data_IF_704472820569
#
_entry.id   IF_704472820569
#
_cell.length_a   1.000
_cell.length_b   1.000
_cell.length_c   1.000
_cell.angle_alpha   90.00
_cell.angle_beta   90.00
_cell.angle_gamma   90.00
#
_symmetry.space_group_name_H-M   'P 1'
#
loop_
_entity.id
_entity.type
_entity.pdbx_description
1 polymer ?
#
# COMPACT_ATOMS: atom_id res chain seq x y z
N UNK A 1 -11.74 -17.44 26.60
CA UNK A 1 -11.97 -15.89 25.84
C UNK A 1 -11.38 -16.15 24.59
N UNK A 2 -9.92 -16.22 23.90
CA UNK A 2 -9.41 -16.65 22.88
C UNK A 2 -10.06 -17.33 21.82
N UNK A 3 -10.64 -18.61 21.79
CA UNK A 3 -10.96 -19.39 21.64
C UNK A 3 -12.69 -18.89 20.71
N UNK A 4 -13.09 -18.11 22.07
CA UNK A 4 -14.70 -17.62 21.67
C UNK A 4 -14.58 -16.77 20.34
N UNK A 5 -13.66 -15.49 20.63
CA UNK A 5 -13.44 -14.44 20.14
C UNK A 5 -13.36 -14.90 19.04
N UNK A 6 -12.41 -15.74 18.04
CA UNK A 6 -11.60 -16.09 17.00
C UNK A 6 -13.26 -17.08 16.37
N UNK A 7 -14.21 -17.60 17.02
CA UNK A 7 -15.14 -18.03 16.71
C UNK A 7 -16.42 -17.08 15.84
N UNK A 8 -16.07 -15.99 16.53
CA UNK A 8 -17.79 -14.71 16.30
C UNK A 8 -16.58 -14.09 15.55
N UNK A 9 -15.37 -14.09 15.16
CA UNK A 9 -14.66 -13.44 14.13
C UNK A 9 -15.08 -14.38 12.64
N UNK A 10 -14.73 -15.62 12.44
CA UNK A 10 -14.98 -16.17 11.66
C UNK A 10 -16.12 -16.27 11.13
N UNK A 11 -17.54 -16.19 11.90
CA UNK A 11 -18.82 -16.18 11.46
C UNK A 11 -19.38 -14.61 11.24
N UNK A 12 -18.48 -13.82 11.56
CA UNK A 12 -18.90 -12.12 10.95
C UNK A 12 -18.04 -11.33 9.64
N UNK A 13 -16.61 -11.87 9.69
CA UNK A 13 -15.81 -12.32 8.68
C UNK A 13 -16.47 -13.06 7.22
N UNK A 14 -17.33 -14.49 7.60
CA UNK A 14 -17.91 -15.00 6.55
C UNK A 14 -19.05 -14.56 5.77
N UNK A 15 -20.00 -13.35 6.90
CA UNK A 15 -21.29 -12.81 6.38
C UNK A 15 -20.71 -11.32 5.75
N UNK A 16 -19.85 -10.59 6.08
CA UNK A 16 -19.38 -9.76 5.36
C UNK A 16 -18.73 -9.69 3.50
N UNK A 17 -17.90 -10.69 3.74
CA UNK A 17 -17.41 -11.17 2.19
C UNK A 17 -19.14 -11.68 1.59
N UNK A 18 -19.89 -12.21 2.05
CA UNK A 18 -20.98 -12.41 1.57
C UNK A 18 -21.55 -11.20 0.45
N UNK A 19 -21.26 -10.41 0.86
CA UNK A 19 -22.21 -9.31 0.50
C UNK A 19 -21.22 -7.96 -0.45
N UNK A 20 -19.91 -8.37 -0.78
CA UNK A 20 -18.94 -7.61 -1.48
C UNK A 20 -18.49 -8.45 -1.97
N UNK A 21 -18.59 -8.90 -3.65
CA UNK A 21 -18.23 -10.06 -4.29
C UNK A 21 -16.57 -9.77 -4.88
N UNK A 22 -16.09 -8.65 -4.72
CA UNK A 22 -14.85 -8.04 -5.18
C UNK A 22 -14.19 -6.89 -4.12
N UNK A 23 -13.03 -6.76 -3.73
CA UNK A 23 -12.73 -5.78 -3.28
C UNK A 23 -11.73 -5.25 -3.33
N UNK A 24 -10.91 -4.35 -3.79
CA UNK A 24 -10.76 -3.44 -4.44
C UNK A 24 -9.29 -2.71 -3.56
N UNK A 25 -8.33 -3.26 -3.07
CA UNK A 25 -7.33 -2.92 -2.32
C UNK A 25 -6.03 -2.02 -2.96
N UNK A 26 -5.87 -1.28 -2.03
CA UNK A 26 -4.30 -0.61 -2.63
C UNK A 26 -3.11 -0.32 -1.79
N UNK A 27 -1.87 -0.86 -1.93
CA UNK A 27 -0.54 -0.68 -1.18
C UNK A 27 0.26 0.33 -1.90
N UNK A 28 0.08 1.01 -0.58
CA UNK A 28 1.35 2.65 -0.95
C UNK A 28 2.28 2.50 0.64
N UNK A 29 2.93 3.46 0.01
CA UNK A 29 4.34 3.59 0.54
C UNK A 29 5.80 4.25 0.57
N UNK A 30 6.38 4.77 1.12
CA UNK A 30 7.91 4.73 0.99
C UNK A 30 8.62 3.76 -0.46
N UNK A 31 9.87 4.07 -1.07
CA UNK A 31 10.35 2.87 -1.39
C UNK A 31 11.35 2.21 -0.52
N UNK A 32 11.23 0.59 -0.45
CA UNK A 32 11.73 0.21 0.58
C UNK A 32 11.13 -0.23 1.45
N UNK A 33 9.72 0.11 1.71
CA UNK A 33 9.02 0.22 2.90
C UNK A 33 8.68 -1.30 2.92
N UNK A 34 8.73 -2.24 2.05
CA UNK A 34 8.14 -3.72 1.37
C UNK A 34 7.17 -4.11 1.51
N UNK A 35 6.55 -2.93 0.44
CA UNK A 35 4.89 -3.06 -0.10
C UNK A 35 4.65 -4.39 -1.22
N UNK A 36 6.09 -4.79 -1.65
CA UNK A 36 6.04 -5.72 -2.78
C UNK A 36 6.31 -6.74 -1.73
N UNK A 37 7.21 -6.93 -1.00
CA UNK A 37 7.06 -7.91 -0.31
C UNK A 37 6.18 -8.49 0.38
N UNK A 38 5.34 -7.70 1.20
CA UNK A 38 4.14 -7.55 1.99
C UNK A 38 3.30 -8.28 0.37
N UNK A 39 3.14 -7.53 -0.47
CA UNK A 39 2.17 -7.98 -1.49
C UNK A 39 2.46 -9.66 -2.27
N UNK A 40 4.11 -9.75 -2.23
CA UNK A 40 3.88 -11.33 -2.43
C UNK A 40 3.61 -12.69 -1.04
N UNK A 41 3.83 -11.97 0.23
CA UNK A 41 2.99 -12.56 1.14
C UNK A 41 1.82 -12.74 1.02
N UNK A 42 1.09 -12.16 0.97
CA UNK A 42 0.02 -12.19 0.49
C UNK A 42 -0.80 -13.18 -0.70
N UNK A 43 0.17 -13.10 -1.53
CA UNK A 43 -0.17 -13.73 -2.88
C UNK A 43 0.15 -15.39 -2.55
N UNK A 44 1.41 -15.62 -1.68
CA UNK A 44 2.20 -16.83 -1.02
C UNK A 44 0.78 -17.58 -0.29
N UNK A 45 0.29 -16.76 0.65
CA UNK A 45 -0.75 -17.62 1.45
C UNK A 45 -2.19 -17.67 1.42
N UNK A 46 -2.52 -17.10 0.23
CA UNK A 46 -4.37 -17.19 -0.28
C UNK A 46 -3.79 -18.06 -1.87
N UNK A 47 -2.93 -18.12 -2.29
CA UNK A 47 -3.26 -18.75 -3.84
C UNK A 47 -1.64 -20.28 -3.68
N UNK A 48 -0.98 -19.83 -2.46
CA UNK A 48 0.23 -20.77 -2.46
C UNK A 48 1.08 -20.22 -3.65
N UNK A 49 1.19 -19.51 -4.10
CA UNK A 49 2.08 -19.06 -5.30
C UNK A 49 2.68 -17.92 -5.24
N UNK A 50 4.01 -17.99 -5.79
CA UNK A 50 4.73 -16.32 -5.75
C UNK A 50 4.15 -15.15 -6.83
N UNK A 51 3.68 -14.05 -6.58
CA UNK A 51 3.53 -13.05 -7.30
C UNK A 51 4.02 -12.69 -8.72
N UNK A 52 4.88 -13.73 -9.44
CA UNK A 52 5.61 -13.37 -9.99
C UNK A 52 7.57 -12.69 -9.55
N UNK A 53 8.45 -12.68 -10.47
CA UNK A 53 9.60 -12.25 -9.92
C UNK A 53 9.67 -10.70 -9.15
N UNK A 54 10.00 -10.29 -8.09
CA UNK A 54 9.67 -8.72 -7.63
C UNK A 54 11.26 -8.19 -8.44
N UNK A 55 11.15 -6.98 -9.11
CA UNK A 55 12.73 -6.52 -9.47
C UNK A 55 13.01 -5.63 -8.37
N UNK A 56 13.89 -6.37 -7.89
CA UNK A 56 14.87 -6.15 -6.60
C UNK A 56 15.62 -4.51 -7.00
N UNK A 57 15.07 -3.55 -8.07
CA UNK A 57 15.87 -2.33 -8.80
C UNK A 57 15.14 -1.46 -7.80
N UNK A 58 15.46 -1.03 -6.77
CA UNK A 58 15.41 0.36 -6.31
C UNK A 58 16.13 1.75 -7.11
N UNK A 59 15.34 1.99 -7.68
CA UNK A 59 15.97 3.39 -8.46
C UNK A 59 14.51 4.28 -8.64
N UNK A 60 14.72 5.52 -8.68
CA UNK A 60 13.69 6.35 -9.45
C UNK A 60 12.90 6.18 -10.34
N UNK A 61 12.11 5.90 -10.16
CA UNK A 61 10.65 5.34 -11.44
C UNK A 61 10.17 6.71 -12.08
N UNK A 62 10.10 6.33 -13.15
CA UNK A 62 10.31 6.82 -14.54
C UNK A 62 8.46 6.76 -15.12
N UNK A 63 8.18 5.50 -14.50
CA UNK A 63 6.67 5.21 -15.35
C UNK A 63 6.07 4.67 -13.90
N UNK A 64 5.12 4.80 -13.67
CA UNK A 64 3.92 4.22 -12.53
C UNK A 64 4.02 2.51 -13.32
N UNK A 65 4.65 1.83 -12.49
CA UNK A 65 4.79 0.45 -12.68
C UNK A 65 3.50 -0.12 -11.66
N UNK A 66 2.23 -0.20 -12.58
CA UNK A 66 1.27 -0.72 -11.84
C UNK A 66 1.49 -2.20 -12.11
N UNK A 67 1.54 -3.13 -11.15
CA UNK A 67 1.64 -4.13 -10.90
C UNK A 67 -0.01 -4.42 -10.73
N UNK A 68 -0.59 -4.99 -12.24
CA UNK A 68 -2.05 -4.98 -12.32
C UNK A 68 -2.62 -6.29 -11.25
N UNK A 69 -3.88 -5.89 -10.84
CA UNK A 69 -5.24 -7.18 -10.52
C UNK A 69 -4.79 -7.98 -10.42
N UNK A 70 -4.85 -8.35 -9.19
CA UNK A 70 -4.64 -10.05 -8.84
C UNK A 70 -5.96 -10.25 -8.18
N UNK A 71 -7.09 -10.46 -8.64
CA UNK A 71 -8.24 -11.29 -8.92
C UNK A 71 -8.05 -12.38 -7.84
N UNK A 72 -7.71 -12.66 -6.34
CA UNK A 72 -8.40 -13.81 -5.97
C UNK A 72 -9.07 -14.27 -5.61
N UNK A 73 -10.00 -15.46 -6.11
CA UNK A 73 -10.82 -16.43 -6.05
C UNK A 73 -10.67 -17.53 -5.15
N UNK A 74 -11.67 -17.57 -3.50
CA UNK A 74 -11.19 -18.54 -2.94
C UNK A 74 -12.81 -18.55 -2.00
N UNK A 75 -13.38 -19.62 -2.07
CA UNK A 75 -14.59 -20.02 -1.13
C UNK A 75 -15.59 -19.19 -1.92
N UNK A 76 -15.69 -18.79 -3.45
CA UNK A 76 -17.17 -17.98 -3.89
C UNK A 76 -16.50 -16.61 -3.60
N UNK A 77 -15.29 -16.16 -3.05
CA UNK A 77 -14.91 -14.51 -2.65
C UNK A 77 -14.04 -13.92 -4.22
N UNK A 78 -14.37 -13.24 -4.64
CA UNK A 78 -13.02 -12.00 -5.54
C UNK A 78 -12.60 -11.25 -4.16
N UNK A 79 -11.21 -11.30 -4.46
CA UNK A 79 -10.95 -10.14 -3.98
C UNK A 79 -9.40 -9.37 -4.96
N UNK A 80 -9.40 -8.12 -5.04
CA UNK A 80 -8.33 -7.55 -5.94
C UNK A 80 -7.61 -6.39 -5.53
N UNK A 81 -6.50 -7.09 -5.69
CA UNK A 81 -5.46 -5.27 -5.25
C UNK A 81 -4.48 -5.04 -6.36
N UNK A 82 -4.57 -4.44 -6.08
CA UNK A 82 -3.49 -3.16 -7.32
C UNK A 82 -1.97 -2.36 -6.20
N UNK A 83 -1.34 -3.10 -6.32
CA UNK A 83 0.02 -2.78 -6.07
C UNK A 83 0.66 -1.33 -6.74
N UNK A 84 0.52 -0.12 -5.70
CA UNK A 84 0.52 0.96 -6.75
C UNK A 84 2.06 1.44 -5.56
N UNK A 85 2.91 1.25 -6.79
CA UNK A 85 4.53 1.63 -6.49
C UNK A 85 3.95 3.02 -6.68
N UNK A 86 4.42 4.24 -6.09
CA UNK A 86 3.78 5.91 -6.62
C UNK A 86 4.82 6.08 -6.78
N UNK A 87 5.59 6.30 -7.96
CA UNK A 87 6.28 7.57 -8.52
C UNK A 87 5.14 9.02 -8.34
N UNK A 88 5.92 9.91 -7.55
CA UNK A 88 5.63 11.43 -7.15
C UNK A 88 4.09 11.93 -7.17
N UNK A 89 3.10 10.81 -6.78
CA UNK A 89 1.84 11.25 -6.06
C UNK A 89 1.97 12.59 -5.02
N UNK A 90 2.93 12.53 -4.85
CA UNK A 90 3.60 13.47 -3.83
C UNK A 90 5.05 14.50 -4.68
N UNK A 91 4.84 14.38 -5.80
CA UNK A 91 6.35 15.08 -6.78
C UNK A 91 5.44 16.09 -7.29
N UNK A 92 5.50 18.20 -6.72
CA UNK A 92 5.14 18.54 -8.12
C UNK A 92 5.98 18.96 -9.45
N UNK A 93 5.15 18.36 -10.45
CA UNK A 93 5.57 18.14 -11.53
C UNK A 93 6.32 19.59 -12.50
N UNK A 94 6.80 19.80 -12.57
CA UNK A 94 7.48 20.95 -12.96
C UNK A 94 8.60 21.08 -14.48
N UNK A 95 7.78 21.04 -15.68
CA UNK A 95 9.18 20.87 -16.90
C UNK A 95 10.73 21.60 -16.84
N UNK A 96 10.33 22.68 -15.90
CA UNK A 96 11.81 23.74 -15.73
C UNK A 96 12.43 22.49 -14.82
N UNK A 97 12.35 21.70 -14.14
CA UNK A 97 12.66 20.80 -13.34
C UNK A 97 13.59 19.68 -13.73
N UNK A 98 12.80 19.25 -15.34
CA UNK A 98 13.98 19.30 -16.28
C UNK A 98 14.71 19.30 -17.13
N UNK A 99 14.53 20.61 -17.35
CA UNK A 99 15.90 21.10 -17.80
C UNK A 99 16.56 21.63 -17.12
N UNK A 100 16.66 21.64 -16.17
CA UNK A 100 17.63 22.19 -15.20
C UNK A 100 18.76 20.76 -14.69
N UNK A 101 18.14 19.66 -15.03
CA UNK A 101 19.06 18.73 -15.45
C UNK A 101 19.58 18.13 -17.16
N UNK A 102 19.21 19.35 -18.03
CA UNK A 102 20.10 19.20 -19.24
C UNK A 102 18.80 18.72 -19.96
N UNK A 103 17.21 18.45 -20.41
CA UNK A 103 16.97 18.16 -20.71
C UNK A 103 16.39 19.22 -21.90
N UNK A 104 16.18 19.54 -23.37
CA UNK A 104 16.04 20.56 -24.01
C UNK A 104 14.48 20.46 -23.52
N UNK A 105 13.91 22.15 -23.93
CA UNK A 105 13.03 22.51 -23.54
C UNK A 105 11.75 21.94 -24.34
N UNK A 106 11.84 21.34 -25.34
CA UNK A 106 10.62 20.43 -25.95
C UNK A 106 10.27 18.91 -25.22
N UNK A 107 11.67 18.47 -24.89
CA UNK A 107 11.47 17.32 -24.50
C UNK A 107 10.79 17.51 -23.00
N UNK A 108 11.36 18.21 -22.35
CA UNK A 108 11.12 18.28 -20.95
C UNK A 108 9.81 18.23 -20.73
N UNK A 109 9.21 19.49 -21.63
CA UNK A 109 7.51 19.67 -21.77
C UNK A 109 6.53 18.68 -22.16
N UNK A 110 7.44 17.60 -22.85
CA UNK A 110 6.73 16.41 -23.35
C UNK A 110 7.36 15.62 -21.59
N UNK A 111 8.04 15.49 -21.12
CA UNK A 111 8.19 14.64 -20.05
C UNK A 111 7.21 15.14 -18.81
N UNK A 112 6.99 16.02 -18.63
CA UNK A 112 6.50 16.28 -17.63
C UNK A 112 5.00 16.57 -18.04
N UNK A 113 4.42 16.52 -19.18
CA UNK A 113 2.65 16.24 -19.24
C UNK A 113 2.50 14.27 -19.20
N UNK A 114 3.98 13.91 -18.93
CA UNK A 114 3.36 12.44 -19.32
C UNK A 114 3.20 12.07 -17.90
N UNK A 115 4.77 12.44 -16.94
CA UNK A 115 4.73 12.08 -15.56
C UNK A 115 3.14 12.89 -15.02
N UNK A 116 2.91 13.61 -15.24
CA UNK A 116 1.60 14.38 -14.93
C UNK A 116 0.08 13.63 -15.14
N UNK A 117 0.26 13.05 -16.25
CA UNK A 117 -0.69 12.15 -16.26
C UNK A 117 -0.81 10.76 -15.58
N UNK A 118 0.82 10.17 -15.45
CA UNK A 118 0.58 9.10 -14.42
C UNK A 118 0.19 9.36 -13.31
N UNK A 119 0.76 10.94 -12.37
CA UNK A 119 0.44 10.86 -11.48
C UNK A 119 -1.15 11.32 -11.46
N UNK A 120 -2.31 11.58 -12.21
CA UNK A 120 -3.29 11.87 -12.34
C UNK A 120 -4.29 10.51 -12.78
N UNK A 121 -3.49 9.26 -13.07
CA UNK A 121 -3.98 8.24 -13.02
C UNK A 121 -3.89 7.12 -11.83
N UNK A 122 -2.87 7.79 -10.95
CA UNK A 122 -2.51 7.49 -9.83
C UNK A 122 -3.73 7.29 -8.72
N UNK A 123 -3.93 9.08 -9.32
CA UNK A 123 -5.34 9.78 -7.91
C UNK A 123 -6.33 8.80 -8.65
N UNK A 124 -6.54 8.69 -9.72
CA UNK A 124 -8.08 7.88 -10.16
C UNK A 124 -8.12 6.67 -9.51
N UNK A 125 -7.13 5.70 -9.48
CA UNK A 125 -7.15 4.55 -9.19
C UNK A 125 -7.29 4.77 -7.61
N UNK A 126 -6.92 5.53 -6.47
CA UNK A 126 -7.12 5.74 -5.53
C UNK A 126 -8.52 5.63 -5.45
N UNK A 127 -9.57 6.99 -6.25
CA UNK A 127 -10.56 6.99 -6.00
C UNK A 127 -11.60 5.66 -5.70
N UNK A 128 -11.28 4.42 -6.54
CA UNK A 128 -11.57 3.20 -6.84
C UNK A 128 -10.95 2.01 -5.76
N UNK A 129 -10.34 2.55 -4.57
CA UNK A 129 -9.75 1.69 -4.06
C UNK A 129 -11.20 1.67 -3.13
N UNK A 130 -11.33 0.63 -2.48
CA UNK A 130 -12.37 0.49 -0.80
C UNK A 130 -11.45 0.18 0.11
N UNK A 131 -10.17 -0.29 0.16
CA UNK A 131 -9.00 0.24 1.28
C UNK A 131 -7.85 0.56 0.83
N UNK A 132 -7.09 1.43 1.15
CA UNK A 132 -5.67 1.72 1.30
C UNK A 132 -4.71 1.27 2.22
N UNK A 133 -4.06 0.52 2.20
CA UNK A 133 -3.01 0.13 2.79
C UNK A 133 -1.36 0.81 2.75
N UNK A 134 -1.53 1.56 3.74
CA UNK A 134 -0.04 2.43 3.45
C UNK A 134 0.96 1.97 4.56
N UNK A 135 2.07 1.07 3.69
CA UNK A 135 2.92 -0.02 4.60
C UNK A 135 4.38 1.14 4.79
N UNK A 136 4.73 1.37 5.99
CA UNK A 136 5.83 2.17 6.34
C UNK A 136 6.86 1.12 6.95
N UNK A 137 8.33 1.51 6.78
CA UNK A 137 9.35 1.37 7.57
C UNK A 137 9.74 1.61 9.07
N UNK A 138 9.08 0.97 9.59
CA UNK A 138 9.19 0.86 11.32
C UNK A 138 10.61 1.25 11.73
N UNK A 139 11.37 1.38 11.00
CA UNK A 139 12.79 1.70 11.73
C UNK A 139 13.58 3.11 11.09
N UNK A 140 12.65 3.69 9.86
CA UNK A 140 12.95 4.79 9.86
C UNK A 140 11.85 5.82 10.14
N UNK A 141 12.04 7.11 10.09
CA UNK A 141 11.43 8.51 10.50
C UNK A 141 10.12 8.57 9.93
N UNK A 142 8.94 7.84 10.53
CA UNK A 142 7.54 8.24 10.08
C UNK A 142 7.09 10.30 9.51
N UNK A 143 7.83 11.23 10.14
CA UNK A 143 7.74 12.02 9.78
C UNK A 143 8.41 12.98 8.63
N UNK A 144 9.06 11.55 7.70
CA UNK A 144 9.58 11.84 6.40
C UNK A 144 8.47 12.31 5.44
N UNK A 145 8.86 13.43 4.40
CA UNK A 145 7.91 14.32 3.51
C UNK A 145 7.24 13.43 2.61
N UNK A 146 7.79 12.16 2.25
CA UNK A 146 7.11 11.06 1.73
C UNK A 146 6.01 10.64 2.48
N UNK A 147 5.93 10.25 3.45
CA UNK A 147 4.98 9.32 4.40
C UNK A 147 3.69 10.77 4.49
N UNK A 148 3.93 11.60 5.12
CA UNK A 148 3.49 12.90 5.40
C UNK A 148 2.20 13.25 4.19
N UNK A 149 3.20 13.39 3.42
CA UNK A 149 2.40 13.84 1.60
C UNK A 149 1.80 12.27 1.30
N UNK A 150 2.12 11.20 1.11
CA UNK A 150 0.84 10.16 1.24
C UNK A 150 -0.06 9.90 2.38
N UNK A 151 0.11 10.32 3.46
CA UNK A 151 -1.10 10.34 4.68
C UNK A 151 -2.28 11.29 4.08
N UNK A 152 -1.19 12.62 3.82
CA UNK A 152 -2.04 13.99 3.52
C UNK A 152 -2.84 13.77 2.25
N UNK A 153 -2.74 13.17 1.41
CA UNK A 153 -3.64 13.03 0.35
C UNK A 153 -4.58 11.74 0.40
N UNK A 154 -4.29 10.80 1.23
CA UNK A 154 -5.21 9.91 1.92
C UNK A 154 -6.26 10.34 2.72
N UNK A 155 -6.04 11.25 4.02
CA UNK A 155 -6.91 11.97 4.70
C UNK A 155 -7.96 12.93 4.37
N UNK A 156 -7.40 13.13 2.86
CA UNK A 156 -8.46 14.67 1.93
C UNK A 156 -9.19 13.56 0.99
N UNK A 157 -9.20 12.33 1.31
CA UNK A 157 -10.13 11.36 0.70
C UNK A 157 -10.97 10.25 1.78
N UNK A 158 -12.07 10.24 1.54
CA UNK A 158 -13.10 9.00 2.14
C UNK A 158 -12.44 7.58 2.03
N UNK A 159 -12.01 7.83 2.14
CA UNK A 159 -11.15 5.95 1.73
C UNK A 159 -10.97 5.32 3.18
N UNK A 160 -10.79 4.10 3.37
CA UNK A 160 -10.69 3.50 4.10
C UNK A 160 -9.21 3.63 4.24
N UNK A 161 -8.16 3.59 5.63
CA UNK A 161 -7.03 3.46 5.61
C UNK A 161 -6.47 2.88 6.62
N UNK A 162 -5.71 1.47 6.60
CA UNK A 162 -4.68 0.76 7.16
C UNK A 162 -3.53 1.00 7.28
N UNK A 163 -2.76 1.54 8.23
CA UNK A 163 -1.57 1.79 8.42
C UNK A 163 -0.51 0.25 8.80
N UNK A 164 0.36 -0.11 7.99
CA UNK A 164 1.19 -1.12 8.64
C UNK A 164 2.41 -0.63 8.69
N UNK A 165 2.98 -0.52 10.02
CA UNK A 165 4.48 -0.82 10.59
C UNK A 165 5.21 -1.90 10.24
N UNK A 166 5.55 -2.24 8.74
CA UNK A 166 6.56 -3.19 8.70
C UNK A 166 8.23 -3.63 8.86
N UNK A 167 8.72 -4.39 8.70
CA UNK A 167 10.26 -4.93 9.45
C UNK A 167 9.94 -4.66 10.89
N UNK A 168 9.12 -5.05 11.90
CA UNK A 168 8.95 -4.94 13.34
C UNK A 168 10.16 -6.13 13.67
N UNK A 169 10.77 -7.40 12.61
CA UNK A 169 11.27 -7.72 13.50
C UNK A 169 13.39 -7.46 13.13
N UNK A 170 13.36 -6.45 12.94
CA UNK A 170 14.73 -5.16 13.54
C UNK A 170 14.71 -4.54 14.43
N UNK A 171 15.65 -4.54 14.66
CA UNK A 171 15.74 -4.14 16.39
C UNK A 171 15.78 -2.54 17.00
N UNK A 172 15.54 -1.62 15.25
CA UNK A 172 14.86 -0.57 15.13
C UNK A 172 14.03 0.21 15.67
N UNK A 173 13.30 -1.30 14.87
CA UNK A 173 11.57 -0.68 14.44
C UNK A 173 11.33 0.14 15.83
N UNK A 174 10.28 0.94 15.63
CA UNK A 174 9.91 1.82 16.53
C UNK A 174 8.04 2.48 16.32
N UNK A 175 7.60 0.89 16.72
CA UNK A 175 5.83 0.98 16.30
C UNK A 175 5.35 2.28 17.23
N UNK A 176 5.96 2.52 18.46
CA UNK A 176 5.34 3.92 18.94
C UNK A 176 5.45 5.24 18.38
N UNK A 177 6.52 5.58 18.04
CA UNK A 177 6.81 6.38 16.91
C UNK A 177 6.06 6.96 15.46
N UNK A 178 6.07 5.21 15.20
CA UNK A 178 5.17 5.62 13.95
C UNK A 178 3.58 5.57 14.58
N UNK A 179 2.70 5.33 15.41
CA UNK A 179 1.52 5.53 16.28
C UNK A 179 1.55 6.74 16.18
N UNK A 180 2.52 7.28 17.00
CA UNK A 180 2.50 8.82 17.52
C UNK A 180 2.56 10.17 16.37
N UNK A 181 3.08 9.29 15.03
CA UNK A 181 2.70 10.50 14.21
C UNK A 181 1.32 10.45 13.00
N UNK A 182 0.98 9.53 13.63
CA UNK A 182 -0.61 8.83 12.97
C UNK A 182 -1.29 8.11 13.61
N UNK A 183 -1.53 9.22 14.83
CA UNK A 183 -2.66 8.88 15.86
C UNK A 183 -4.13 8.36 15.78
N UNK A 184 -4.57 8.79 13.95
CA UNK A 184 -6.08 8.98 13.32
C UNK A 184 -6.14 7.29 12.87
N UNK A 185 -5.18 6.80 12.73
CA UNK A 185 -5.13 5.73 11.87
C UNK A 185 -4.82 4.31 12.81
N UNK A 186 -5.46 3.30 12.27
CA UNK A 186 -5.39 2.12 12.87
C UNK A 186 -3.70 1.57 12.62
N UNK A 187 -3.65 0.94 13.33
CA UNK A 187 -1.85 0.84 12.94
C UNK A 187 -1.40 -0.93 12.95
N UNK A 188 -1.05 -1.47 12.67
CA UNK A 188 -0.41 -2.83 12.77
C UNK A 188 0.45 -3.15 12.63
N UNK A 189 2.07 -3.89 13.65
CA UNK A 189 3.31 -4.02 13.61
C UNK A 189 3.40 -5.58 12.90
N UNK A 190 4.02 -5.31 11.32
CA UNK A 190 4.24 -6.63 10.51
C UNK A 190 5.72 -6.97 10.51
N UNK A 191 6.02 -8.54 10.55
CA UNK A 191 7.23 -8.47 9.35
C UNK A 191 6.85 -8.87 8.20
N UNK A 192 6.85 -8.91 6.92
CA UNK A 192 5.88 -9.14 5.62
C UNK A 192 7.14 -10.17 5.36
N UNK A 193 8.51 -10.24 5.78
CA UNK A 193 9.50 -10.92 4.99
C UNK A 193 9.19 -12.74 6.24
N UNK A 194 9.14 -12.14 7.57
CA UNK A 194 9.17 -13.33 8.40
C UNK A 194 7.52 -14.04 8.69
N UNK A 195 6.85 -13.38 8.20
CA UNK A 195 4.98 -13.27 8.14
C UNK A 195 5.38 -13.17 9.66
N UNK A 196 5.46 -12.15 10.62
CA UNK A 196 5.30 -12.05 11.95
C UNK A 196 3.80 -11.07 12.07
N UNK A 197 2.71 -11.02 12.62
CA UNK A 197 1.90 -10.81 12.99
C UNK A 197 1.09 -10.51 11.80
N UNK A 198 0.97 -11.17 10.76
CA UNK A 198 0.61 -11.35 9.28
C UNK A 198 -0.88 -11.65 9.54
N UNK A 199 -1.27 -12.35 10.28
CA UNK A 199 -2.76 -13.05 10.56
C UNK A 199 -3.73 -11.61 11.53
N UNK A 200 -3.04 -11.07 12.82
CA UNK A 200 -3.49 -9.93 13.10
C UNK A 200 -3.89 -9.18 11.74
N UNK A 201 -3.02 -8.36 11.01
CA UNK A 201 -3.42 -7.88 9.48
C UNK A 201 -4.27 -7.86 8.64
N UNK A 202 -4.21 -9.33 8.66
CA UNK A 202 -5.26 -9.85 8.16
C UNK A 202 -7.09 -9.32 8.56
N UNK A 203 -6.74 -9.93 9.91
CA UNK A 203 -8.04 -9.67 10.44
C UNK A 203 -8.54 -7.99 10.38
N UNK A 204 -7.36 -7.22 10.56
CA UNK A 204 -8.14 -5.86 10.82
C UNK A 204 -8.37 -5.17 9.54
N UNK A 205 -7.66 -5.98 7.95
CA UNK A 205 -7.43 -5.57 7.29
C UNK A 205 -9.04 -6.24 6.52
N UNK A 206 -9.36 -7.13 7.29
CA UNK A 206 -10.92 -7.48 7.36
C UNK A 206 -12.03 -7.00 7.50
N UNK A 207 -12.04 -6.38 9.15
CA UNK A 207 -12.68 -5.45 9.42
C UNK A 207 -12.90 -4.02 8.97
N UNK A 208 -11.66 -3.54 8.46
CA UNK A 208 -11.84 -2.19 7.93
C UNK A 208 -12.54 -2.08 6.73
N UNK A 209 -12.48 -3.48 5.67
CA UNK A 209 -12.92 -3.52 4.28
C UNK A 209 -14.61 -4.02 4.36
N UNK A 210 -15.23 -4.39 5.32
CA UNK A 210 -16.66 -4.57 5.56
C UNK A 210 -17.40 -4.00 6.26
#
# INVERSE_FOLDING_TARGET
>A
MIKLVKKFINKVLINIFQKKKHIKLGLYGPPNAGKTTLANRICQDWLGEDMGKVSNIAHETREIQIKEQISLKKDGKELSFNLVDTPGIATKIDYEDFMKVGMKEKAAKSRAKEATKGVIDSIKWLDEMDVVIVVLDATKDPYSQVNITIIGNLAARDIPVLVVGNKVDLKKANMKKVQAAFPQYELIGISAKYGKNVDEFYEALFVLAG
#
